data_IF_234351625171
#
_entry.id   IF_234351625171
#
_cell.length_a   1.000
_cell.length_b   1.000
_cell.length_c   1.000
_cell.angle_alpha   90.00
_cell.angle_beta   90.00
_cell.angle_gamma   90.00
#
_symmetry.space_group_name_H-M   'P 1'
#
loop_
_entity.id
_entity.type
_entity.pdbx_description
1 polymer ?
#
# COMPACT_ATOMS: atom_id res chain seq x y z
N UNK A 1 -6.51 -12.82 10.03
CA UNK A 1 -7.49 -11.46 10.34
C UNK A 1 -7.29 -10.80 12.24
N UNK A 2 -7.69 -9.58 11.68
CA UNK A 2 -7.41 -8.51 12.79
C UNK A 2 -8.42 -8.21 13.90
N UNK A 3 -9.70 -8.39 13.06
CA UNK A 3 -10.82 -8.43 13.91
C UNK A 3 -11.29 -9.83 14.48
N UNK A 4 -11.57 -10.62 15.54
CA UNK A 4 -12.06 -11.57 15.79
C UNK A 4 -13.65 -11.67 15.54
N UNK A 5 -14.44 -10.93 15.23
CA UNK A 5 -15.58 -11.13 14.42
C UNK A 5 -15.60 -11.33 13.19
N UNK A 6 -16.40 -12.01 12.35
CA UNK A 6 -16.96 -11.67 11.30
C UNK A 6 -18.21 -11.38 10.90
N UNK A 7 -18.85 -11.00 11.80
CA UNK A 7 -19.90 -9.96 11.90
C UNK A 7 -19.64 -8.46 10.96
N UNK A 8 -20.97 -8.01 9.98
CA UNK A 8 -21.02 -6.64 9.66
C UNK A 8 -20.25 -5.69 10.67
N UNK A 9 -19.35 -5.09 10.40
CA UNK A 9 -18.89 -3.86 11.60
C UNK A 9 -19.97 -3.33 12.17
N UNK A 10 -20.33 -2.58 13.08
CA UNK A 10 -21.24 -1.67 13.54
C UNK A 10 -21.38 -0.41 13.15
N UNK A 11 -20.13 0.26 12.80
CA UNK A 11 -20.07 1.37 12.13
C UNK A 11 -19.96 1.44 10.75
N UNK A 12 -20.21 0.23 10.16
CA UNK A 12 -20.45 0.58 8.70
C UNK A 12 -22.27 0.57 8.47
N UNK A 13 -22.03 2.00 7.84
CA UNK A 13 -23.78 2.72 7.10
C UNK A 13 -24.45 1.64 6.61
N UNK A 14 -25.68 1.09 6.90
CA UNK A 14 -26.28 0.44 6.48
C UNK A 14 -27.06 0.17 4.86
N UNK A 15 -26.50 1.26 4.07
CA UNK A 15 -26.40 1.51 2.84
C UNK A 15 -24.90 1.00 1.70
N UNK A 16 -24.16 0.05 2.58
CA UNK A 16 -23.23 -0.24 2.46
C UNK A 16 -23.57 -1.55 2.35
N UNK A 17 -23.48 -2.29 0.54
CA UNK A 17 -23.64 -3.48 0.73
C UNK A 17 -22.03 -4.53 0.65
N UNK A 18 -21.75 -5.03 1.80
CA UNK A 18 -21.29 -6.22 2.41
C UNK A 18 -20.70 -7.73 1.86
N UNK A 19 -19.98 -7.67 0.63
CA UNK A 19 -19.57 -8.90 0.51
C UNK A 19 -18.34 -9.58 0.67
N UNK A 20 -18.08 -10.60 1.29
CA UNK A 20 -17.00 -11.40 1.70
C UNK A 20 -15.94 -12.08 1.32
N UNK A 21 -15.27 -11.58 0.46
CA UNK A 21 -14.48 -12.19 -1.08
C UNK A 21 -13.03 -11.96 -0.55
N UNK A 22 -12.33 -12.81 -1.36
CA UNK A 22 -10.45 -12.75 -1.18
C UNK A 22 -10.24 -12.19 -2.52
N UNK A 23 -9.33 -11.32 -2.41
CA UNK A 23 -9.20 -10.41 -3.63
C UNK A 23 -8.01 -10.67 -4.35
N UNK A 24 -7.47 -12.17 -3.88
CA UNK A 24 -6.30 -13.18 -4.69
C UNK A 24 -7.78 -14.31 -5.45
N UNK A 25 -8.95 -14.13 -5.48
CA UNK A 25 -9.20 -15.05 -6.48
C UNK A 25 -10.22 -14.27 -7.33
N UNK A 26 -9.86 -14.58 -8.33
CA UNK A 26 -10.68 -14.36 -9.56
C UNK A 26 -12.28 -14.24 -9.58
N UNK A 27 -13.02 -15.34 -9.11
CA UNK A 27 -14.01 -15.74 -9.22
C UNK A 27 -14.87 -15.09 -8.10
N UNK A 28 -14.57 -14.45 -6.99
CA UNK A 28 -14.68 -13.50 -6.24
C UNK A 28 -14.82 -12.50 -6.98
N UNK A 29 -13.87 -11.76 -7.42
CA UNK A 29 -13.92 -9.85 -8.08
C UNK A 29 -15.16 -10.27 -9.38
N UNK A 30 -15.40 -11.70 -10.34
CA UNK A 30 -16.47 -11.85 -11.08
C UNK A 30 -17.57 -11.86 -10.18
N UNK A 31 -17.79 -12.52 -9.33
CA UNK A 31 -19.51 -12.63 -8.06
C UNK A 31 -19.77 -11.05 -8.49
N UNK A 32 -18.98 -10.36 -7.98
CA UNK A 32 -19.23 -8.71 -7.54
C UNK A 32 -19.57 -8.19 -8.45
N UNK A 33 -18.56 -7.89 -9.68
CA UNK A 33 -18.65 -7.22 -10.87
C UNK A 33 -19.97 -7.89 -11.69
N UNK A 34 -20.55 -8.92 -11.45
CA UNK A 34 -21.94 -9.50 -12.26
C UNK A 34 -23.11 -8.44 -11.74
N UNK A 35 -22.87 -8.29 -10.44
CA UNK A 35 -23.85 -7.63 -9.79
C UNK A 35 -23.62 -5.99 -9.83
N UNK A 36 -22.13 -5.39 -9.75
CA UNK A 36 -21.93 -3.93 -9.66
C UNK A 36 -20.86 -3.51 -10.38
N UNK A 37 -21.09 -2.38 -11.44
CA UNK A 37 -20.55 -2.03 -12.45
C UNK A 37 -20.04 0.01 -10.88
N UNK A 38 -18.98 -0.23 -10.79
CA UNK A 38 -18.76 0.85 -9.89
C UNK A 38 -17.56 1.94 -11.10
N UNK A 39 -18.29 3.23 -10.56
CA UNK A 39 -17.75 4.38 -10.87
C UNK A 39 -16.28 5.11 -10.46
N UNK A 40 -16.38 4.57 -8.85
CA UNK A 40 -14.90 4.79 -8.14
C UNK A 40 -14.47 3.26 -7.53
N UNK A 41 -13.35 3.12 -7.83
CA UNK A 41 -13.13 2.16 -6.73
C UNK A 41 -12.12 2.52 -5.81
N UNK A 42 -11.95 1.86 -4.36
CA UNK A 42 -11.23 2.67 -3.76
C UNK A 42 -10.14 1.29 -2.73
N UNK A 43 -9.02 1.26 -3.69
CA UNK A 43 -8.38 -0.24 -3.23
C UNK A 43 -7.49 -0.27 -2.08
N UNK A 44 -7.89 -0.62 -1.14
CA UNK A 44 -7.60 -0.56 0.41
C UNK A 44 -7.09 -2.11 0.45
N UNK A 45 -7.38 -3.29 0.34
CA UNK A 45 -7.01 -4.74 0.33
C UNK A 45 -5.68 -4.49 0.25
N UNK A 46 -4.65 -5.15 1.29
CA UNK A 46 -3.25 -5.15 1.12
C UNK A 46 -2.93 -6.38 1.92
N UNK A 47 -1.99 -7.12 1.74
CA UNK A 47 -1.17 -7.62 3.25
C UNK A 47 -0.46 -6.65 3.44
N UNK A 48 -0.04 -6.59 4.96
CA UNK A 48 0.90 -5.42 5.30
C UNK A 48 1.85 -5.85 6.50
N UNK A 49 3.27 -5.31 6.58
CA UNK A 49 4.05 -5.81 7.81
C UNK A 49 5.40 -5.56 7.00
N UNK A 50 6.29 -4.98 6.96
CA UNK A 50 8.01 -5.04 6.76
C UNK A 50 8.61 -5.71 7.02
N UNK A 51 8.39 -5.94 8.45
CA UNK A 51 8.94 -7.58 8.75
C UNK A 51 8.82 -8.86 8.31
N UNK A 52 7.38 -9.02 8.77
CA UNK A 52 6.69 -10.23 8.26
C UNK A 52 7.07 -10.48 6.48
N UNK A 53 7.21 -9.44 6.06
CA UNK A 53 7.88 -9.77 4.55
C UNK A 53 8.61 -10.08 3.62
N UNK A 54 9.34 -10.37 5.00
CA UNK A 54 10.61 -11.16 4.62
C UNK A 54 11.09 -12.29 4.59
N UNK A 55 9.87 -12.66 5.85
CA UNK A 55 9.73 -14.44 6.05
C UNK A 55 8.29 -14.63 4.96
N UNK A 56 7.36 -14.02 4.79
CA UNK A 56 6.11 -14.46 4.34
C UNK A 56 6.09 -13.51 2.77
N UNK A 57 7.15 -13.81 1.96
CA UNK A 57 7.11 -12.83 0.71
C UNK A 57 6.28 -13.30 0.04
N UNK A 58 5.86 -14.77 -0.48
CA UNK A 58 4.65 -15.00 -1.54
C UNK A 58 3.57 -14.78 -0.63
N UNK A 59 3.12 -14.63 0.29
CA UNK A 59 1.50 -13.92 1.01
C UNK A 59 1.39 -12.79 0.70
N UNK A 60 2.61 -11.99 0.56
CA UNK A 60 2.60 -10.20 0.27
C UNK A 60 2.42 -10.36 -1.18
N UNK A 61 2.81 -10.82 -1.82
CA UNK A 61 3.03 -11.16 -3.78
C UNK A 61 1.65 -11.71 -3.91
N UNK A 62 1.31 -12.83 -3.23
CA UNK A 62 -0.62 -13.49 -3.56
C UNK A 62 -1.33 -12.16 -3.66
N UNK A 63 -1.28 -11.55 -2.10
CA UNK A 63 -2.51 -10.53 -1.82
C UNK A 63 -2.47 -9.38 -2.49
N UNK A 64 -1.00 -8.76 -2.55
CA UNK A 64 -0.86 -7.32 -3.17
C UNK A 64 -0.96 -7.41 -4.63
N UNK A 65 0.04 -8.12 -5.22
CA UNK A 65 -0.02 -8.28 -6.55
C UNK A 65 -0.64 -8.77 -7.13
N UNK A 66 -1.12 -10.29 -7.01
CA UNK A 66 -1.74 -11.12 -7.53
C UNK A 66 -3.55 -10.44 -7.26
N UNK A 67 -3.75 -10.20 -6.28
CA UNK A 67 -5.01 -9.29 -6.16
C UNK A 67 -5.28 -8.27 -7.14
N UNK A 68 -4.15 -7.65 -6.84
CA UNK A 68 -4.64 -6.23 -7.62
C UNK A 68 -4.78 -6.89 -9.43
N UNK A 69 -4.37 -7.89 -9.78
CA UNK A 69 -4.05 -8.56 -10.89
C UNK A 69 -5.50 -8.64 -11.68
N UNK A 70 -6.01 -9.49 -10.46
CA UNK A 70 -7.17 -10.17 -10.44
C UNK A 70 -8.29 -9.07 -10.60
N UNK A 71 -8.53 -7.56 -9.75
CA UNK A 71 -9.33 -6.90 -9.89
C UNK A 71 -9.38 -6.23 -11.68
N UNK A 72 -7.85 -6.26 -11.84
CA UNK A 72 -7.80 -5.57 -13.26
C UNK A 72 -8.51 -6.45 -14.41
N UNK A 73 -8.02 -7.70 -14.77
CA UNK A 73 -8.70 -8.67 -15.36
C UNK A 73 -10.16 -8.77 -15.31
N UNK A 74 -10.45 -8.59 -14.11
CA UNK A 74 -12.37 -8.97 -14.13
C UNK A 74 -12.93 -7.49 -14.46
N UNK A 75 -12.01 -6.48 -14.26
CA UNK A 75 -12.46 -5.11 -15.34
C UNK A 75 -12.70 -5.56 -16.24
N UNK A 76 -11.64 -6.02 -16.87
CA UNK A 76 -11.91 -6.56 -18.31
C UNK A 76 -13.06 -6.95 -19.09
N UNK A 77 -13.02 -8.28 -18.35
CA UNK A 77 -13.66 -9.61 -18.54
C UNK A 77 -15.30 -8.78 -18.91
N UNK A 78 -15.66 -8.01 -17.48
CA UNK A 78 -16.84 -7.75 -17.22
C UNK A 78 -17.18 -6.35 -17.97
N UNK A 79 -15.92 -5.83 -18.68
CA UNK A 79 -16.21 -4.86 -19.95
C UNK A 79 -16.66 -3.57 -19.02
N UNK A 80 -16.17 -3.21 -17.78
CA UNK A 80 -16.51 -2.23 -17.04
C UNK A 80 -14.95 -1.52 -16.38
N UNK A 81 -15.53 0.17 -16.88
CA UNK A 81 -14.62 0.85 -17.20
C UNK A 81 -14.71 2.32 -16.18
N UNK A 82 -13.91 2.40 -14.38
CA UNK A 82 -14.43 2.64 -13.60
C UNK A 82 -13.77 4.38 -14.16
N UNK A 83 -14.03 5.48 -13.70
CA UNK A 83 -13.91 6.65 -13.98
C UNK A 83 -12.37 7.28 -12.95
N UNK A 84 -12.06 6.44 -12.00
CA UNK A 84 -11.40 6.32 -10.85
C UNK A 84 -10.80 5.29 -10.62
N UNK A 85 -9.59 4.70 -10.52
CA UNK A 85 -8.89 3.79 -9.62
C UNK A 85 -7.87 4.56 -8.06
N UNK A 86 -8.71 4.50 -7.21
CA UNK A 86 -7.68 5.17 -5.67
C UNK A 86 -7.21 3.77 -5.28
N UNK A 87 -5.71 3.99 -5.17
CA UNK A 87 -5.00 2.85 -4.76
C UNK A 87 -4.11 3.59 -3.24
N UNK A 88 -4.68 2.82 -1.88
CA UNK A 88 -3.85 2.89 -0.80
C UNK A 88 -2.34 2.04 -0.97
N UNK A 89 -1.22 3.11 -1.63
CA UNK A 89 0.02 2.86 -1.60
C UNK A 89 0.87 2.67 0.19
N UNK A 90 2.33 3.24 -0.31
CA UNK A 90 2.49 3.18 0.99
C UNK A 90 3.97 4.42 1.12
N UNK A 91 4.32 4.99 2.36
CA UNK A 91 5.70 5.80 2.18
C UNK A 91 7.17 4.98 2.25
N UNK A 92 6.59 3.48 2.10
CA UNK A 92 7.75 2.45 2.09
C UNK A 92 8.38 2.74 1.07
N UNK A 93 7.37 2.57 -0.41
CA UNK A 93 8.33 3.08 -1.76
C UNK A 93 9.28 3.97 -1.55
N UNK A 94 9.22 4.64 -0.82
CA UNK A 94 10.43 5.98 -0.66
C UNK A 94 11.92 5.02 -0.45
N UNK A 95 12.15 4.36 0.57
CA UNK A 95 12.77 3.96 0.81
C UNK A 95 13.28 4.56 2.04
N UNK A 96 14.50 5.26 1.87
CA UNK A 96 15.22 5.74 2.74
C UNK A 96 14.89 7.45 2.36
N UNK A 97 14.64 7.66 1.10
CA UNK A 97 14.71 9.04 1.03
C UNK A 97 15.04 9.61 0.23
N UNK A 98 15.31 10.98 -0.37
CA UNK A 98 15.90 11.75 -0.69
C UNK A 98 16.85 12.90 0.36
N UNK A 99 18.10 12.70 0.43
CA UNK A 99 18.96 13.53 1.19
C UNK A 99 19.81 14.21 0.25
N UNK A 100 19.92 15.19 0.84
CA UNK A 100 21.14 16.44 0.63
C UNK A 100 22.21 16.72 1.57
N UNK A 101 23.41 16.69 0.90
CA UNK A 101 24.90 17.25 0.75
C UNK A 101 24.57 18.80 1.18
N UNK A 102 26.08 19.31 2.21
CA UNK A 102 26.26 20.70 1.65
C UNK A 102 26.24 21.57 1.17
N UNK A 103 26.59 21.34 -0.41
CA UNK A 103 26.50 21.66 -1.44
C UNK A 103 25.04 21.61 -2.11
N UNK A 104 23.95 21.03 -1.55
CA UNK A 104 23.03 20.96 -1.95
C UNK A 104 22.78 19.80 -3.45
N UNK A 105 23.72 18.89 -3.55
CA UNK A 105 23.60 18.11 -4.25
C UNK A 105 22.47 16.73 -3.42
N UNK A 106 21.22 16.16 -4.22
CA UNK A 106 20.51 14.94 -3.70
C UNK A 106 21.25 13.81 -3.97
N UNK A 107 21.02 12.33 -3.44
CA UNK A 107 21.32 11.30 -3.19
C UNK A 107 20.26 10.60 -2.60
N UNK A 108 20.24 9.62 -2.89
CA UNK A 108 19.28 7.81 -2.59
C UNK A 108 20.20 7.19 -1.64
N UNK A 109 20.48 7.26 -0.70
CA UNK A 109 21.25 6.26 0.23
C UNK A 109 20.74 5.15 0.49
N UNK A 110 21.33 4.15 0.77
CA UNK A 110 20.92 2.63 0.59
C UNK A 110 20.29 2.47 1.95
N UNK A 111 19.55 1.54 2.39
CA UNK A 111 19.02 1.11 3.56
C UNK A 111 20.76 1.50 4.36
N UNK A 112 19.71 1.73 5.99
CA UNK A 112 21.33 1.42 6.96
C UNK A 112 22.03 0.07 7.48
N UNK A 113 23.20 0.58 7.18
CA UNK A 113 23.57 -1.23 7.71
C UNK A 113 23.56 -1.36 8.80
N UNK A 114 23.53 -2.78 9.38
CA UNK A 114 23.65 -3.21 10.72
C UNK A 114 24.54 -2.99 11.40
N UNK A 115 25.73 -2.08 11.28
CA UNK A 115 26.69 -1.37 12.31
C UNK A 115 26.13 -0.21 12.27
N UNK A 116 25.81 0.72 11.46
CA UNK A 116 25.10 2.16 11.69
C UNK A 116 24.13 1.85 12.65
N UNK A 117 23.08 1.06 12.82
CA UNK A 117 21.81 0.96 14.02
C UNK A 117 22.53 0.19 15.03
N UNK A 118 23.71 -0.76 15.34
CA UNK A 118 23.87 -1.02 16.21
C UNK A 118 25.20 0.46 16.96
N UNK A 119 25.18 1.26 16.08
CA UNK A 119 26.04 2.17 16.61
C UNK A 119 25.24 3.23 17.06
N UNK A 120 23.96 2.78 16.80
CA UNK A 120 23.29 4.35 17.12
C UNK A 120 23.37 5.79 16.07
N UNK A 121 23.99 5.29 14.60
CA UNK A 121 24.19 6.06 13.73
C UNK A 121 22.91 6.34 12.74
N UNK A 122 21.55 6.84 13.07
CA UNK A 122 20.50 7.01 12.20
C UNK A 122 20.79 7.94 10.92
N UNK A 123 21.54 8.58 10.94
CA UNK A 123 21.69 9.81 9.85
C UNK A 123 22.71 9.31 8.98
N UNK A 124 23.12 9.90 7.64
CA UNK A 124 23.99 9.19 6.50
C UNK A 124 25.30 10.25 6.87
N UNK A 125 26.41 9.64 6.80
CA UNK A 125 27.47 11.09 6.83
C UNK A 125 27.84 12.18 5.95
N UNK A 126 27.44 13.36 6.08
CA UNK A 126 27.25 14.28 5.62
C UNK A 126 26.24 14.85 4.48
N UNK A 127 25.05 14.16 5.16
CA UNK A 127 24.10 13.99 4.47
C UNK A 127 22.83 14.70 5.18
N UNK A 128 21.73 15.31 5.05
CA UNK A 128 20.51 15.30 5.68
C UNK A 128 19.34 15.15 5.32
N UNK A 129 18.52 14.79 6.11
CA UNK A 129 17.53 14.49 5.20
C UNK A 129 16.42 15.24 4.17
N UNK A 130 15.97 15.06 3.18
CA UNK A 130 15.09 16.29 2.60
C UNK A 130 13.59 15.72 2.54
N UNK A 131 12.79 16.58 2.25
CA UNK A 131 11.15 17.16 2.22
C UNK A 131 11.03 15.38 0.88
N UNK A 132 10.01 14.82 1.46
CA UNK A 132 9.65 14.15 0.15
C UNK A 132 8.45 13.94 -0.35
N UNK A 133 8.84 14.32 -1.81
CA UNK A 133 7.51 14.69 -2.63
C UNK A 133 7.47 13.29 -3.70
N UNK A 134 6.09 13.13 -3.81
CA UNK A 134 5.68 12.38 -4.60
C UNK A 134 6.13 12.10 -6.16
N UNK A 135 6.28 13.64 -6.89
CA UNK A 135 6.29 14.13 -7.90
C UNK A 135 7.84 14.25 -8.39
N UNK A 136 8.93 14.02 -7.13
CA UNK A 136 10.42 14.22 -7.48
C UNK A 136 11.14 13.36 -6.80
N UNK A 137 10.69 12.74 -5.85
CA UNK A 137 11.28 11.13 -4.97
C UNK A 137 11.10 10.24 -5.94
N UNK A 138 12.56 9.80 -6.23
CA UNK A 138 12.42 8.47 -6.96
C UNK A 138 12.14 7.36 -5.90
N UNK A 139 11.20 6.44 -6.49
CA UNK A 139 10.49 5.23 -5.67
C UNK A 139 12.37 4.01 -5.05
N UNK A 140 12.46 3.94 -4.05
CA UNK A 140 13.47 3.10 -3.94
C UNK A 140 13.21 2.31 -3.02
N UNK A 141 12.20 1.33 -3.04
CA UNK A 141 11.41 0.43 -1.95
C UNK A 141 12.85 -0.71 -1.52
N UNK A 142 13.01 -0.63 -0.24
CA UNK A 142 14.00 -1.49 0.60
C UNK A 142 13.39 -2.74 1.60
N UNK A 143 12.38 -3.25 1.23
CA UNK A 143 12.16 -4.44 1.91
C UNK A 143 10.97 -5.18 0.72
N UNK A 144 10.55 -6.12 1.05
CA UNK A 144 9.58 -6.84 0.06
C UNK A 144 7.93 -6.29 0.31
N UNK A 145 7.56 -5.68 1.17
CA UNK A 145 6.39 -5.23 1.15
C UNK A 145 6.30 -3.72 0.24
N UNK A 146 7.32 -3.12 0.61
CA UNK A 146 7.45 -1.56 -0.23
C UNK A 146 7.38 -1.65 -1.76
N UNK A 147 7.76 -2.96 -1.92
CA UNK A 147 8.20 -3.72 -3.65
C UNK A 147 7.04 -4.24 -4.28
N UNK A 148 6.06 -4.89 -3.30
CA UNK A 148 4.71 -4.94 -3.60
C UNK A 148 3.99 -4.08 -3.72
N UNK A 149 4.08 -3.17 -2.90
CA UNK A 149 2.84 -1.98 -3.09
C UNK A 149 3.19 -1.18 -4.08
N UNK A 150 4.69 -0.58 -4.85
CA UNK A 150 5.19 -0.54 -5.62
C UNK A 150 5.11 -0.83 -7.23
N UNK A 151 4.95 -2.41 -6.93
CA UNK A 151 4.23 -3.31 -8.35
C UNK A 151 2.83 -2.84 -8.54
N UNK A 152 2.19 -2.68 -7.79
CA UNK A 152 0.94 -2.23 -7.43
C UNK A 152 0.15 -0.71 -8.09
N UNK A 153 1.37 0.30 -7.60
CA UNK A 153 1.60 1.59 -8.18
C UNK A 153 1.55 1.52 -10.00
N UNK A 154 2.62 0.81 -10.37
CA UNK A 154 2.92 0.62 -11.51
C UNK A 154 1.86 -0.32 -12.43
N UNK A 155 1.05 -1.22 -11.62
CA UNK A 155 -0.23 -2.49 -12.21
C UNK A 155 -1.33 -1.02 -12.97
N UNK A 156 -1.22 -0.65 -11.65
CA UNK A 156 -2.86 0.00 -11.95
C UNK A 156 -2.45 1.61 -12.73
N UNK A 157 -1.19 2.10 -12.57
CA UNK A 157 -0.72 3.61 -13.55
C UNK A 157 -0.88 2.74 -15.41
N UNK A 158 -0.12 1.87 -15.01
CA UNK A 158 -0.19 1.14 -16.56
C UNK A 158 -1.72 0.77 -17.54
N UNK A 159 -2.25 0.18 -16.51
CA UNK A 159 -3.28 -0.54 -16.68
C UNK A 159 -4.74 0.86 -16.90
N UNK A 160 -4.81 1.89 -16.19
CA UNK A 160 -5.68 3.06 -16.29
C UNK A 160 -5.28 3.95 -17.36
N UNK A 161 -3.80 4.37 -17.62
CA UNK A 161 -3.43 4.61 -19.11
C UNK A 161 -4.00 4.30 -20.25
N UNK A 162 -3.91 2.24 -20.32
CA UNK A 162 -4.14 1.62 -21.36
C UNK A 162 -5.82 1.81 -21.55
N UNK A 163 -6.46 2.27 -20.60
CA UNK A 163 -7.87 2.40 -20.23
C UNK A 163 -8.97 3.56 -20.03
N UNK A 164 -8.02 4.53 -20.04
CA UNK A 164 -8.96 5.94 -20.19
C UNK A 164 -9.07 6.02 -18.81
N UNK A 165 -8.64 5.83 -17.68
CA UNK A 165 -9.35 5.15 -16.01
C UNK A 165 -8.13 6.22 -15.62
N UNK A 166 -8.86 7.15 -14.64
CA UNK A 166 -8.26 8.36 -13.64
C UNK A 166 -7.14 7.19 -12.79
N UNK A 167 -5.92 7.14 -12.56
CA UNK A 167 -5.11 6.41 -11.25
C UNK A 167 -4.80 7.50 -10.33
N UNK A 168 -5.35 7.20 -8.83
CA UNK A 168 -4.95 8.01 -7.81
C UNK A 168 -3.99 7.07 -6.99
N UNK A 169 -2.77 7.61 -6.65
CA UNK A 169 -1.80 6.58 -5.92
C UNK A 169 -1.65 7.48 -4.66
N UNK A 170 -1.96 6.82 -3.46
CA UNK A 170 -1.70 7.19 -1.78
C UNK A 170 -0.72 6.77 -1.52
N UNK A 171 0.80 7.36 -1.18
CA UNK A 171 1.64 6.94 -0.52
C UNK A 171 1.35 7.28 1.03
N UNK A 172 0.84 6.37 1.20
CA UNK A 172 0.58 7.18 3.15
C UNK A 172 1.38 6.66 3.64
N UNK A 173 1.52 7.94 5.14
CA UNK A 173 2.08 8.04 5.82
C UNK A 173 1.69 6.87 7.26
N UNK A 174 2.17 7.28 8.15
CA UNK A 174 1.16 5.93 9.18
C UNK A 174 0.18 7.03 9.77
N UNK A 175 -0.53 6.05 9.23
CA UNK A 175 -2.49 6.05 9.44
C UNK A 175 -2.93 5.85 10.81
N UNK A 176 -3.04 6.78 11.36
CA UNK A 176 -4.10 6.64 13.15
C UNK A 176 -5.58 6.81 13.33
N UNK A 177 -5.98 6.83 14.19
CA UNK A 177 -6.93 7.88 14.55
C UNK A 177 -8.18 6.39 15.18
N UNK A 178 -9.50 7.22 15.60
CA UNK A 178 -10.93 6.61 16.30
C UNK A 178 -10.98 5.07 15.76
N UNK A 179 -11.30 4.18 16.16
CA UNK A 179 -11.61 2.81 15.99
C UNK A 179 -10.02 1.94 15.51
N UNK A 180 -8.92 2.91 15.63
CA UNK A 180 -8.06 2.07 15.37
C UNK A 180 -8.17 0.72 16.21
N UNK A 181 -7.28 -0.17 15.71
CA UNK A 181 -7.08 -2.12 16.15
C UNK A 181 -6.09 -1.98 17.21
N UNK A 182 -6.19 -1.83 18.61
CA UNK A 182 -5.28 -1.68 19.74
C UNK A 182 -4.33 -3.24 19.73
N UNK A 183 -5.10 -4.56 19.11
CA UNK A 183 -4.18 -5.68 19.45
C UNK A 183 -3.90 -6.16 18.12
N UNK A 184 -3.87 -5.30 17.07
CA UNK A 184 -3.06 -5.56 15.52
C UNK A 184 -1.47 -5.55 15.94
N UNK A 185 -1.08 -6.53 15.52
CA UNK A 185 0.65 -6.04 15.61
C UNK A 185 1.07 -5.51 14.49
N UNK A 186 0.25 -5.15 13.68
CA UNK A 186 0.51 -3.90 12.47
C UNK A 186 -0.08 -2.56 12.93
N UNK A 187 -0.11 -2.31 14.50
CA UNK A 187 -0.78 -0.85 15.01
C UNK A 187 0.27 0.11 14.70
N UNK A 188 0.05 1.05 14.07
CA UNK A 188 0.86 2.48 13.54
C UNK A 188 1.60 2.74 14.84
N UNK A 189 2.98 3.58 15.36
CA UNK A 189 3.82 3.72 16.46
C UNK A 189 2.91 4.63 16.51
N UNK A 190 2.16 5.49 16.51
CA UNK A 190 1.53 6.67 17.24
C UNK A 190 0.70 6.00 18.27
N UNK A 191 -0.57 5.20 17.44
CA UNK A 191 -1.37 4.48 18.90
C UNK A 191 -0.57 3.81 19.62
N UNK A 192 0.51 2.84 19.45
CA UNK A 192 1.53 2.38 20.35
C UNK A 192 2.28 3.43 21.56
N UNK A 193 2.37 4.62 20.89
CA UNK A 193 2.83 5.56 22.08
C UNK A 193 1.70 6.26 22.84
N UNK A 194 0.57 6.08 22.40
CA UNK A 194 -0.53 6.91 23.32
C UNK A 194 -1.02 6.29 23.58
N UNK A 195 -0.63 4.23 25.01
CA UNK A 195 -0.83 3.64 25.55
C UNK A 195 -0.48 3.73 26.82
#
# INVERSE_FOLDING_TARGET
QIHPSQARPAELDERVELHRLDVSVGEDWDAVLAEVAPDVIVHLAAETGTGQSLTEASRHANVNVVGTTQMLDALVRHEIRPDKIVLASSRAVYGEGKWVDAEGHFSYPGQRTHAMLEAGRWDFAGLTPSVQSSTEVKASPANVYAATKFCQENLVTSWCGSFGVTPVLYRLQNVYGPGQSLINPYTGIVSLFAR
#
